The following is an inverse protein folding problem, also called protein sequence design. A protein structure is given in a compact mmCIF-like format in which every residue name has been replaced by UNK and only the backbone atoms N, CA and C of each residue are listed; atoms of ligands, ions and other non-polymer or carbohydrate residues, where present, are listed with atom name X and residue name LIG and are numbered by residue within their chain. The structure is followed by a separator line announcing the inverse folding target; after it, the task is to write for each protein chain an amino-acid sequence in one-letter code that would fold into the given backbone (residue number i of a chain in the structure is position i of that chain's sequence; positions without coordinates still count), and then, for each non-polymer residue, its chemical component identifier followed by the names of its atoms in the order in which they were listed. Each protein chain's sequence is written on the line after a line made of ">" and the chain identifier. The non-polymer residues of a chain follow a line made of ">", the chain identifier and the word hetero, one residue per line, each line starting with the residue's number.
data_IF_052405987606
#
_entry.id   IF_052405987606
#
_cell.length_a   1.000
_cell.length_b   1.000
_cell.length_c   1.000
_cell.angle_alpha   90.00
_cell.angle_beta   90.00
_cell.angle_gamma   90.00
#
_symmetry.space_group_name_H-M   'P 1'
#
loop_
_entity.id
_entity.type
_entity.pdbx_description
1 polymer ?
#
# COMPACT_ATOMS: atom_id res chain seq x y z
N UNK A 1 23.50 -13.34 6.98
CA UNK A 1 22.68 -12.76 5.34
C UNK A 1 21.93 -11.85 5.77
N UNK A 2 21.76 -10.96 4.68
CA UNK A 2 20.99 -9.53 5.18
C UNK A 2 19.32 -10.43 4.65
N UNK A 3 18.64 -9.12 5.13
CA UNK A 3 17.19 -9.55 5.34
C UNK A 3 16.24 -8.44 4.94
N UNK A 4 15.44 -8.35 4.40
CA UNK A 4 14.89 -6.92 3.56
C UNK A 4 14.33 -6.56 4.68
N UNK A 5 13.88 -5.20 5.06
CA UNK A 5 13.50 -4.90 6.23
C UNK A 5 11.92 -5.19 6.34
N UNK A 6 11.27 -5.34 5.17
CA UNK A 6 9.70 -5.94 5.24
C UNK A 6 9.64 -6.98 5.92
N UNK A 7 10.78 -7.89 6.04
CA UNK A 7 10.42 -9.27 5.91
C UNK A 7 10.72 -9.11 8.20
N UNK A 8 12.20 -8.36 8.19
CA UNK A 8 12.63 -8.41 9.78
C UNK A 8 11.82 -6.97 10.53
N UNK A 9 11.19 -6.55 10.03
CA UNK A 9 9.99 -5.56 10.74
C UNK A 9 8.57 -5.93 10.79
N UNK A 10 8.60 -7.58 10.23
CA UNK A 10 7.07 -7.85 10.48
C UNK A 10 6.41 -7.90 11.77
N UNK A 11 5.12 -7.27 11.99
CA UNK A 11 4.92 -7.29 13.50
C UNK A 11 4.22 -8.70 14.01
N UNK A 12 5.12 -8.82 14.89
CA UNK A 12 4.30 -10.29 15.90
C UNK A 12 3.64 -10.58 16.81
N UNK A 13 3.36 -9.17 16.62
CA UNK A 13 2.18 -9.11 18.38
C UNK A 13 1.33 -7.64 17.69
N UNK A 14 0.17 -7.90 18.25
CA UNK A 14 -0.59 -6.70 17.91
C UNK A 14 -0.46 -5.10 18.41
N UNK A 15 0.52 -4.81 19.35
CA UNK A 15 0.99 -3.78 19.38
C UNK A 15 2.36 -3.45 18.44
N UNK A 16 2.78 -3.98 17.48
CA UNK A 16 3.45 -3.83 16.83
C UNK A 16 2.95 -3.36 15.17
N UNK A 17 1.20 -3.72 14.98
CA UNK A 17 0.40 -2.87 13.93
C UNK A 17 0.49 -1.94 14.07
N UNK A 18 0.34 -1.24 12.84
CA UNK A 18 0.52 0.39 12.49
C UNK A 18 -1.00 0.41 12.16
N UNK A 19 -1.83 1.56 12.19
CA UNK A 19 -2.72 1.90 11.27
C UNK A 19 -3.95 1.09 11.63
N UNK A 20 -3.75 -0.07 12.09
CA UNK A 20 -5.48 -0.98 12.32
C UNK A 20 -5.67 -1.16 13.62
N UNK A 21 -5.89 0.16 15.02
CA UNK A 21 -6.07 0.09 16.38
C UNK A 21 -7.23 -0.74 16.03
N UNK A 22 -8.57 -0.18 15.63
CA UNK A 22 -9.80 -1.15 15.86
C UNK A 22 -10.09 -2.49 15.56
N UNK A 23 -9.24 -3.22 14.35
CA UNK A 23 -9.23 -4.40 14.16
C UNK A 23 -8.43 -5.01 15.29
N UNK A 24 -7.31 -4.73 15.61
CA UNK A 24 -6.30 -5.36 16.84
C UNK A 24 -6.85 -5.09 18.29
N UNK A 25 -7.90 -4.35 18.29
CA UNK A 25 -8.24 -3.84 19.58
C UNK A 25 -9.47 -5.37 19.85
N UNK A 26 -10.50 -5.67 18.80
CA UNK A 26 -11.52 -5.83 18.51
C UNK A 26 -10.71 -7.64 18.79
N UNK A 27 -10.04 -8.37 17.82
CA UNK A 27 -9.15 -9.51 17.71
C UNK A 27 -8.95 -9.76 19.52
N UNK A 28 -7.53 -9.03 19.87
CA UNK A 28 -7.98 -8.91 20.42
C UNK A 28 -8.51 -9.30 22.03
N UNK A 29 -9.84 -8.69 22.11
CA UNK A 29 -10.71 -8.56 22.89
C UNK A 29 -11.48 -10.10 22.50
N UNK A 30 -11.61 -10.54 21.61
CA UNK A 30 -12.38 -11.92 20.70
C UNK A 30 -11.38 -13.04 21.83
N UNK A 31 -10.30 -12.77 21.36
CA UNK A 31 -9.39 -13.47 22.12
C UNK A 31 -9.08 -13.73 23.34
N UNK A 32 -9.52 -12.97 24.40
CA UNK A 32 -9.64 -12.42 25.87
C UNK A 32 -10.88 -13.00 26.45
N UNK A 33 -11.66 -13.35 25.51
CA UNK A 33 -12.98 -13.87 26.09
C UNK A 33 -13.39 -15.30 25.75
N UNK A 34 -12.21 -15.69 24.85
CA UNK A 34 -12.64 -16.91 24.29
C UNK A 34 -13.56 -17.18 23.35
N UNK A 35 -14.47 -15.84 22.62
CA UNK A 35 -14.76 -16.19 21.59
C UNK A 35 -14.48 -15.92 19.96
N UNK A 36 -13.85 -17.26 19.67
CA UNK A 36 -13.53 -17.39 18.03
C UNK A 36 -14.34 -17.52 16.92
N UNK A 37 -14.78 -16.92 15.93
CA UNK A 37 -15.49 -17.56 15.27
C UNK A 37 -14.92 -18.49 14.28
N UNK A 38 -15.13 -19.00 13.31
CA UNK A 38 -14.85 -19.95 12.84
C UNK A 38 -14.30 -19.73 11.35
N UNK A 39 -14.57 -18.27 11.02
CA UNK A 39 -14.35 -17.34 9.85
C UNK A 39 -14.21 -15.88 9.58
N UNK A 40 -12.75 -15.71 9.14
CA UNK A 40 -12.85 -14.41 9.44
C UNK A 40 -12.13 -13.93 7.69
N UNK A 41 -12.71 -12.77 7.61
CA UNK A 41 -12.32 -12.02 6.43
C UNK A 41 -11.45 -10.84 6.35
N UNK A 42 -10.43 -10.59 6.25
CA UNK A 42 -9.55 -9.84 6.03
C UNK A 42 -9.69 -8.63 4.77
N UNK A 43 -10.01 -7.64 4.64
CA UNK A 43 -10.30 -7.11 3.22
C UNK A 43 -9.45 -5.59 3.26
N UNK A 44 -8.96 -5.16 2.56
CA UNK A 44 -8.37 -4.23 2.21
C UNK A 44 -7.23 -3.80 1.30
N UNK A 45 -6.48 -2.89 0.82
CA UNK A 45 -5.09 -2.74 -0.05
C UNK A 45 -4.14 -3.55 0.62
N UNK A 46 -3.39 -3.18 -0.36
CA UNK A 46 -1.97 -4.46 -0.51
C UNK A 46 -1.01 -3.75 0.84
N UNK A 47 -0.33 -4.41 1.70
CA UNK A 47 0.77 -4.07 2.41
C UNK A 47 -0.16 -3.31 3.37
N UNK A 48 -1.34 -3.24 4.08
CA UNK A 48 -2.09 -2.93 5.27
C UNK A 48 -1.41 -3.90 6.32
N UNK A 49 -0.99 -4.64 6.15
CA UNK A 49 -1.30 -5.89 7.02
C UNK A 49 -1.76 -6.67 7.45
N UNK A 50 -2.83 -7.07 6.56
CA UNK A 50 -3.91 -8.53 6.16
C UNK A 50 -3.23 -9.94 6.93
N UNK A 51 -1.85 -10.20 5.98
CA UNK A 51 -1.09 -11.39 6.24
C UNK A 51 -0.53 -11.14 7.49
N UNK A 52 0.24 -10.32 8.04
CA UNK A 52 0.85 -9.62 9.31
C UNK A 52 -0.34 -10.41 10.74
N UNK A 53 -1.18 -9.89 10.62
CA UNK A 53 -2.60 -9.78 11.55
C UNK A 53 -3.07 -11.20 11.47
N UNK A 54 -3.26 -11.88 10.62
CA UNK A 54 -3.75 -13.37 10.59
C UNK A 54 -2.90 -14.11 10.94
N UNK A 55 -1.39 -14.02 10.97
CA UNK A 55 -0.56 -14.76 11.53
C UNK A 55 -0.48 -14.86 13.16
N UNK A 56 -0.56 -13.11 13.01
CA UNK A 56 -0.42 -12.84 14.77
C UNK A 56 -2.00 -13.54 15.46
N UNK A 57 -3.01 -13.13 14.81
CA UNK A 57 -3.99 -14.07 14.72
C UNK A 57 -4.39 -15.54 15.17
N UNK A 58 -3.35 -15.89 14.52
CA UNK A 58 -3.42 -17.85 13.98
C UNK A 58 -3.06 -18.35 15.31
N UNK A 59 -1.60 -17.54 16.12
CA UNK A 59 -0.84 -18.04 16.81
C UNK A 59 -1.51 -17.89 17.84
N UNK A 60 -1.81 -16.63 18.36
CA UNK A 60 -2.19 -16.15 19.75
C UNK A 60 -3.72 -17.01 20.12
N UNK A 61 -4.73 -17.73 19.30
CA UNK A 61 -5.63 -18.48 19.37
C UNK A 61 -5.51 -19.44 19.88
N UNK A 62 -4.23 -19.87 19.34
CA UNK A 62 -3.16 -21.14 20.06
C UNK A 62 -2.75 -21.27 21.12
N UNK A 63 -2.12 -20.45 21.69
CA UNK A 63 -1.10 -19.42 22.74
C UNK A 63 -1.45 -19.85 23.67
N UNK A 64 -0.69 -20.48 24.81
CA UNK A 64 -1.23 -21.37 26.21
C UNK A 64 -1.70 -19.80 27.13
N UNK A 65 -0.52 -18.72 26.67
CA UNK A 65 -0.63 -17.69 28.11
C UNK A 65 -0.84 -16.16 27.17
N UNK A 66 -1.20 -16.00 26.66
CA UNK A 66 -1.23 -15.13 25.26
C UNK A 66 -1.71 -13.63 25.99
N UNK A 67 -0.59 -12.51 26.35
CA UNK A 67 -0.53 -11.18 26.60
C UNK A 67 -0.80 -9.86 25.75
N UNK A 68 -2.04 -9.62 26.32
CA UNK A 68 -3.06 -8.64 25.52
C UNK A 68 -3.19 -8.93 24.47
N UNK A 69 -3.94 -10.08 23.95
CA UNK A 69 -4.06 -10.81 23.20
C UNK A 69 -3.00 -11.30 22.12
N UNK A 70 -2.07 -11.35 22.41
CA UNK A 70 -0.84 -11.45 21.03
C UNK A 70 -0.05 -12.53 21.44
N UNK A 71 0.31 -13.03 21.02
CA UNK A 71 0.84 -14.64 20.91
C UNK A 71 1.99 -14.60 22.49
N UNK A 72 2.77 -15.57 23.22
CA UNK A 72 3.65 -15.16 23.91
C UNK A 72 4.78 -15.71 23.50
N UNK A 73 4.98 -16.46 22.28
CA UNK A 73 6.07 -16.78 21.74
C UNK A 73 7.30 -17.28 22.94
N UNK A 74 6.85 -18.02 24.08
CA UNK A 74 7.71 -18.88 25.00
C UNK A 74 7.05 -19.94 24.91
N UNK A 75 5.87 -19.78 25.14
CA UNK A 75 5.25 -21.05 25.28
C UNK A 75 5.56 -22.50 24.34
N UNK A 76 5.49 -24.15 24.96
CA UNK A 76 5.49 -24.83 23.90
C UNK A 76 4.77 -24.73 22.76
N UNK A 77 3.47 -24.50 22.67
CA UNK A 77 2.84 -24.40 21.43
C UNK A 77 3.32 -23.04 20.41
N UNK A 78 3.62 -22.15 20.83
CA UNK A 78 4.60 -20.98 20.32
C UNK A 78 5.39 -21.47 19.41
N UNK A 79 6.69 -22.20 20.44
CA UNK A 79 7.80 -22.91 19.76
C UNK A 79 7.34 -23.57 18.40
N UNK A 80 6.40 -24.53 18.82
CA UNK A 80 5.91 -25.59 17.70
C UNK A 80 5.36 -24.59 16.70
N UNK A 81 4.76 -24.08 16.93
CA UNK A 81 3.91 -23.41 15.76
C UNK A 81 5.03 -22.69 14.96
N UNK A 82 6.39 -22.02 15.67
CA UNK A 82 6.98 -21.05 14.71
C UNK A 82 8.20 -22.29 13.83
N UNK A 83 8.24 -23.58 14.04
CA UNK A 83 9.28 -24.49 13.60
C UNK A 83 8.33 -24.70 11.95
N UNK A 84 9.25 -25.37 11.16
CA UNK A 84 8.81 -25.28 9.55
C UNK A 84 8.05 -26.77 8.89
N UNK A 85 8.05 -27.57 10.24
CA UNK A 85 7.24 -28.71 10.40
C UNK A 85 5.61 -28.01 11.36
N UNK A 86 5.72 -27.12 11.52
CA UNK A 86 3.87 -26.33 11.81
C UNK A 86 3.36 -27.05 10.88
N UNK A 87 2.34 -27.79 11.01
CA UNK A 87 0.93 -28.58 10.69
C UNK A 87 -0.40 -27.34 10.99
N UNK A 88 -0.53 -27.41 12.18
CA UNK A 88 -1.91 -26.55 12.71
C UNK A 88 -2.01 -25.07 12.30
N UNK A 89 -0.83 -24.01 11.25
CA UNK A 89 -1.52 -23.35 10.97
C UNK A 89 -0.95 -23.28 9.20
N UNK A 90 -1.78 -23.19 8.33
CA UNK A 90 -1.49 -23.62 7.18
C UNK A 90 -1.70 -22.24 5.98
N UNK A 91 -0.71 -21.78 5.34
CA UNK A 91 -0.77 -20.48 4.70
C UNK A 91 -0.42 -20.72 3.28
N UNK A 92 -1.48 -20.20 2.14
CA UNK A 92 -1.76 -20.37 1.47
C UNK A 92 -1.94 -19.20 0.31
N UNK A 93 -1.35 -18.89 -0.75
CA UNK A 93 -1.36 -17.77 -1.49
C UNK A 93 -1.72 -18.33 -2.62
N UNK A 94 -3.71 -18.08 -3.00
CA UNK A 94 -4.44 -18.52 -3.82
C UNK A 94 -3.98 -18.12 -5.72
N UNK A 95 -2.81 -16.87 -5.41
CA UNK A 95 -2.80 -15.81 -6.72
C UNK A 95 -1.35 -17.33 -6.87
N UNK A 96 -1.50 -18.39 -6.39
CA UNK A 96 -0.29 -19.41 -6.56
C UNK A 96 -1.05 -21.12 -6.73
N UNK A 97 -1.73 -20.89 -5.67
CA UNK A 97 -2.67 -22.07 -5.51
C UNK A 97 -3.98 -22.27 -5.74
N UNK A 98 -4.79 -22.05 -7.14
CA UNK A 98 -5.86 -21.10 -7.24
C UNK A 98 -6.65 -22.99 -7.94
N UNK A 99 -6.46 -24.00 -7.90
CA UNK A 99 -7.10 -25.25 -8.83
C UNK A 99 -8.12 -25.54 -7.57
N UNK A 100 -8.88 -26.14 -7.94
CA UNK A 100 -10.33 -26.71 -6.88
C UNK A 100 -9.37 -28.43 -6.05
N UNK A 101 -8.15 -28.81 -6.44
CA UNK A 101 -7.58 -29.97 -6.20
C UNK A 101 -7.19 -29.95 -4.90
N UNK A 102 -6.18 -27.98 -4.92
CA UNK A 102 -6.00 -27.81 -3.58
C UNK A 102 -6.21 -27.46 -2.50
N UNK A 103 -8.36 -27.06 -2.84
CA UNK A 103 -8.66 -26.77 -1.48
C UNK A 103 -9.86 -27.75 -1.46
N UNK A 104 -9.51 -28.88 -2.12
CA UNK A 104 -9.98 -30.42 -1.87
C UNK A 104 -9.23 -30.98 -0.81
N UNK A 105 -7.87 -31.16 -1.12
CA UNK A 105 -6.94 -31.71 -0.21
C UNK A 105 -6.99 -30.56 1.24
N UNK A 106 -7.95 -29.15 1.04
CA UNK A 106 -7.71 -28.82 2.48
C UNK A 106 -8.91 -28.77 2.99
N UNK A 107 -9.96 -29.64 2.41
CA UNK A 107 -11.10 -29.86 2.93
C UNK A 107 -11.13 -31.12 3.42
N UNK A 108 -9.78 -32.35 2.84
CA UNK A 108 -9.60 -33.44 3.32
C UNK A 108 -8.81 -33.39 4.80
N UNK A 109 -7.88 -32.07 4.97
CA UNK A 109 -6.88 -32.36 5.81
C UNK A 109 -7.78 -31.30 7.04
N UNK A 110 -8.72 -30.79 7.26
CA UNK A 110 -9.71 -30.10 7.86
C UNK A 110 -10.36 -30.85 8.84
N UNK A 111 -10.06 -32.32 8.52
CA UNK A 111 -10.94 -33.74 9.27
C UNK A 111 -10.02 -33.86 10.47
N UNK A 112 -8.82 -33.60 10.74
CA UNK A 112 -8.15 -34.01 11.44
C UNK A 112 -7.64 -32.92 12.24
N UNK A 113 -7.76 -33.41 13.52
CA UNK A 113 -7.61 -32.47 14.67
C UNK A 113 -5.81 -31.94 14.49
N UNK A 114 -5.82 -30.50 15.50
CA UNK A 114 -4.27 -29.88 15.52
C UNK A 114 -3.56 -30.86 16.18
N UNK A 115 -2.46 -30.80 16.15
CA UNK A 115 -1.39 -31.47 17.00
C UNK A 115 -0.59 -30.95 17.98
N UNK A 116 -0.39 -29.77 17.64
CA UNK A 116 0.01 -29.18 19.10
C UNK A 116 -1.02 -28.08 19.95
N UNK A 117 -1.68 -27.37 18.71
CA UNK A 117 -2.72 -25.88 19.02
C UNK A 117 -4.26 -26.51 19.38
N UNK A 118 -4.74 -25.27 19.63
CA UNK A 118 -6.26 -25.61 20.28
C UNK A 118 -6.64 -25.72 18.64
N UNK A 119 -6.49 -24.61 17.84
CA UNK A 119 -6.94 -24.85 16.50
C UNK A 119 -6.19 -24.90 15.57
N UNK A 120 -7.03 -25.86 14.15
CA UNK A 120 -6.25 -25.77 13.35
C UNK A 120 -6.42 -24.86 12.30
N UNK A 121 -5.34 -23.81 11.93
CA UNK A 121 -5.95 -22.91 11.00
C UNK A 121 -5.35 -22.34 9.47
N UNK A 122 -6.55 -21.94 8.68
CA UNK A 122 -5.69 -21.88 7.07
C UNK A 122 -6.30 -20.26 7.11
N UNK A 123 -5.11 -20.13 6.64
CA UNK A 123 -4.45 -18.04 6.16
C UNK A 123 -4.63 -18.83 4.20
N UNK A 124 -5.67 -18.38 4.24
CA UNK A 124 -6.02 -18.46 2.31
C UNK A 124 -5.93 -16.60 2.02
N UNK A 125 -4.25 -16.23 1.47
CA UNK A 125 -3.93 -15.03 1.25
C UNK A 125 -4.72 -14.98 -0.69
N UNK A 126 -5.21 -13.40 -1.22
CA UNK A 126 -5.66 -12.94 -2.17
C UNK A 126 -6.92 -14.27 -2.96
N UNK A 127 -7.08 -14.57 -1.78
CA UNK A 127 -8.74 -15.57 -2.03
C UNK A 127 -9.34 -15.05 -3.12
N UNK A 128 -9.82 -13.89 -3.74
CA UNK A 128 -10.26 -13.82 -4.82
C UNK A 128 -10.15 -14.07 -6.02
N UNK A 129 -8.38 -14.54 -5.94
CA UNK A 129 -8.11 -15.86 -7.06
C UNK A 129 -8.21 -17.04 -7.36
N UNK A 130 -9.21 -17.76 -6.38
CA UNK A 130 -9.74 -18.56 -6.76
C UNK A 130 -10.79 -19.52 -7.81
N UNK A 131 -10.70 -20.09 -8.21
CA UNK A 131 -11.75 -20.06 -9.15
C UNK A 131 -13.20 -20.81 -8.44
N UNK A 132 -14.20 -20.42 -9.42
CA UNK A 132 -15.24 -20.81 -8.81
C UNK A 132 -15.35 -22.00 -8.04
N UNK A 133 -14.66 -23.37 -8.62
CA UNK A 133 -14.79 -24.41 -8.69
C UNK A 133 -14.60 -25.10 -7.07
N UNK A 134 -13.12 -23.94 -7.18
CA UNK A 134 -12.29 -24.12 -5.84
C UNK A 134 -13.23 -23.24 -4.35
N UNK A 135 -13.86 -22.14 -4.81
CA UNK A 135 -15.16 -21.57 -3.52
C UNK A 135 -15.99 -22.27 -3.62
N UNK A 136 -16.48 -23.14 -4.57
CA UNK A 136 -17.34 -23.99 -4.35
C UNK A 136 -17.06 -24.92 -3.10
N UNK A 137 -15.71 -25.60 -3.43
CA UNK A 137 -14.79 -27.01 -2.60
C UNK A 137 -15.28 -26.42 -1.24
N UNK A 138 -15.13 -25.03 -1.10
CA UNK A 138 -14.19 -24.02 0.15
C UNK A 138 -15.96 -23.73 1.18
N UNK A 139 -16.86 -23.36 0.11
CA UNK A 139 -18.33 -22.72 0.71
C UNK A 139 -19.11 -24.25 2.00
N UNK A 140 -18.32 -25.73 1.40
CA UNK A 140 -18.72 -26.82 1.68
C UNK A 140 -18.19 -27.15 3.57
N UNK A 141 -17.12 -26.55 3.23
CA UNK A 141 -16.43 -26.47 4.22
C UNK A 141 -16.83 -25.22 5.60
N UNK A 142 -17.06 -23.94 4.79
CA UNK A 142 -17.42 -23.01 5.91
C UNK A 142 -18.99 -22.94 6.28
N UNK A 143 -19.64 -23.36 5.81
CA UNK A 143 -21.27 -24.03 6.28
C UNK A 143 -21.33 -24.83 7.59
N UNK A 144 -20.44 -26.10 7.29
CA UNK A 144 -20.45 -26.65 8.27
C UNK A 144 -18.55 -27.17 8.63
N UNK A 145 -18.33 -25.95 9.75
CA UNK A 145 -16.66 -26.33 9.90
C UNK A 145 -16.73 -27.20 11.41
N UNK A 146 -15.57 -28.02 11.33
CA UNK A 146 -15.20 -28.40 12.54
C UNK A 146 -14.93 -27.46 13.48
N UNK A 147 -15.08 -27.79 15.05
CA UNK A 147 -14.71 -27.00 15.87
C UNK A 147 -13.60 -26.20 16.03
N UNK A 148 -12.89 -27.25 15.97
CA UNK A 148 -11.28 -26.76 15.69
C UNK A 148 -10.58 -26.62 14.55
N UNK A 149 -11.17 -26.01 13.16
CA UNK A 149 -10.78 -25.56 12.40
C UNK A 149 -11.53 -23.96 12.47
N UNK A 150 -10.47 -22.98 12.22
CA UNK A 150 -10.43 -21.67 11.52
C UNK A 150 -10.19 -20.61 10.20
N UNK A 151 -10.57 -20.67 9.57
CA UNK A 151 -10.29 -19.70 8.06
C UNK A 151 -10.13 -18.51 8.62
N UNK A 152 -9.36 -18.11 7.87
CA UNK A 152 -8.63 -16.64 7.91
C UNK A 152 -8.28 -16.18 6.02
N UNK A 153 -9.52 -15.51 5.54
CA UNK A 153 -9.54 -15.26 4.17
C UNK A 153 -8.74 -14.01 3.80
N UNK A 154 -7.73 -13.49 3.30
CA UNK A 154 -7.19 -12.25 3.04
C UNK A 154 -7.37 -12.04 1.50
N UNK A 155 -8.30 -10.47 1.21
CA UNK A 155 -8.54 -10.44 -0.38
C UNK A 155 -8.01 -8.46 -0.82
N UNK A 156 -7.83 -7.92 -1.59
CA UNK A 156 -7.42 -6.77 -1.95
C UNK A 156 -8.77 -6.85 -2.75
N UNK A 157 -9.43 -7.37 -3.44
CA UNK A 157 -10.68 -7.27 -3.71
C UNK A 157 -12.23 -7.88 -3.60
N UNK A 158 -12.56 -7.48 -2.19
CA UNK A 158 -13.92 -7.91 -1.64
C UNK A 158 -14.87 -7.90 -2.61
N UNK A 159 -15.01 -7.09 -3.32
CA UNK A 159 -16.52 -7.15 -4.60
C UNK A 159 -16.00 -8.25 -5.65
N UNK A 160 -14.84 -9.06 -5.64
CA UNK A 160 -15.17 -10.07 -6.41
C UNK A 160 -15.09 -11.46 -6.02
N UNK A 161 -15.63 -11.62 -4.44
CA UNK A 161 -15.71 -12.63 -3.84
C UNK A 161 -17.56 -12.70 -4.01
N UNK A 162 -18.20 -14.01 -3.86
CA UNK A 162 -19.41 -15.00 -3.68
C UNK A 162 -19.92 -13.90 -2.72
N UNK A 163 -21.48 -13.34 -2.73
CA UNK A 163 -22.07 -13.29 -1.41
C UNK A 163 -21.81 -14.67 -0.20
N UNK A 164 -22.12 -15.59 -1.19
CA UNK A 164 -22.45 -16.61 0.07
C UNK A 164 -21.10 -16.99 0.81
N UNK A 165 -19.70 -16.23 0.48
CA UNK A 165 -18.44 -16.56 1.25
C UNK A 165 -18.64 -15.04 2.15
N UNK A 166 -18.94 -14.25 1.66
CA UNK A 166 -19.37 -12.72 2.97
C UNK A 166 -20.25 -13.16 3.83
N UNK A 167 -21.28 -13.97 3.84
CA UNK A 167 -22.15 -14.02 4.53
C UNK A 167 -22.02 -14.79 5.64
N UNK A 168 -20.87 -16.04 5.51
CA UNK A 168 -20.52 -16.31 6.59
C UNK A 168 -19.15 -16.38 7.51
N UNK A 169 -18.43 -15.34 7.22
CA UNK A 169 -17.31 -14.80 7.14
C UNK A 169 -17.33 -13.32 8.12
N UNK A 170 -16.57 -13.38 9.51
CA UNK A 170 -16.65 -12.18 10.03
C UNK A 170 -15.68 -11.23 9.15
N UNK A 171 -16.15 -10.24 8.79
CA UNK A 171 -15.66 -8.88 7.84
C UNK A 171 -14.60 -8.33 8.82
N UNK A 172 -13.34 -7.92 8.33
CA UNK A 172 -12.65 -6.54 9.08
C UNK A 172 -11.76 -5.85 7.52
N UNK A 173 -12.33 -4.70 7.80
CA UNK A 173 -11.65 -3.69 6.76
C UNK A 173 -10.69 -3.25 6.78
N UNK A 174 -9.09 -3.22 6.54
CA UNK A 174 -7.94 -2.29 6.66
C UNK A 174 -7.53 -1.46 5.78
N UNK A 175 -7.87 -0.10 6.46
CA UNK A 175 -7.65 1.05 5.84
C UNK A 175 -6.21 1.24 5.31
N UNK A 176 -6.00 1.91 4.30
CA UNK A 176 -4.61 2.75 4.57
C UNK A 176 -4.00 3.31 5.57
N UNK A 177 -2.71 3.67 5.56
CA UNK A 177 -2.06 4.02 7.05
C UNK A 177 -2.04 5.16 6.50
N UNK A 178 -2.07 6.10 7.50
CA UNK A 178 -1.63 7.55 7.77
C UNK A 178 -0.30 7.68 7.63
N UNK A 179 -0.05 8.29 6.73
CA UNK A 179 1.14 9.22 6.25
C UNK A 179 2.20 9.36 7.98
N UNK A 180 1.48 10.46 8.78
CA UNK A 180 2.21 10.44 10.27
C UNK A 180 2.65 9.29 10.82
N UNK A 181 1.54 8.19 10.50
CA UNK A 181 2.18 6.49 11.57
C UNK A 181 3.46 6.09 10.60
N UNK A 182 2.88 5.92 9.83
CA UNK A 182 4.09 5.42 8.65
C UNK A 182 5.88 6.16 8.56
N UNK A 183 5.53 7.34 8.55
CA UNK A 183 6.21 8.32 8.94
C UNK A 183 7.51 7.51 10.42
N UNK A 184 6.92 7.48 11.89
CA UNK A 184 6.85 7.88 12.57
C UNK A 184 7.42 6.07 12.97
N UNK A 185 6.85 4.99 12.30
CA UNK A 185 7.67 3.69 11.59
C UNK A 185 8.85 4.09 11.56
N UNK A 186 9.11 4.26 10.33
CA UNK A 186 10.08 4.77 9.08
C UNK A 186 11.58 4.75 10.54
N UNK A 187 10.99 5.86 10.97
CA UNK A 187 12.13 6.83 11.89
C UNK A 187 12.57 5.44 12.56
N UNK A 188 11.64 5.12 13.48
CA UNK A 188 11.60 4.53 14.69
C UNK A 188 12.36 2.98 13.95
N UNK A 189 12.92 2.57 12.80
CA UNK A 189 13.80 1.52 12.36
C UNK A 189 14.57 1.82 11.69
N UNK A 190 14.75 3.18 11.27
CA UNK A 190 16.16 3.73 10.96
C UNK A 190 16.85 3.82 12.40
N UNK A 191 16.30 4.36 13.20
CA UNK A 191 16.65 4.80 14.40
C UNK A 191 17.44 3.21 15.42
N UNK A 192 16.75 2.49 15.07
CA UNK A 192 17.37 0.88 15.79
C UNK A 192 18.19 0.14 14.25
N UNK A 193 18.26 0.62 13.31
CA UNK A 193 19.45 -0.16 12.55
C UNK A 193 20.17 0.94 12.13
N UNK A 194 20.32 2.15 12.71
CA UNK A 194 21.60 2.83 12.93
C UNK A 194 21.89 3.68 11.46
N UNK A 195 20.50 4.06 10.60
CA UNK A 195 20.36 4.33 9.21
C UNK A 195 20.67 5.82 9.36
N UNK A 196 21.41 6.48 8.67
CA UNK A 196 21.07 7.95 8.22
C UNK A 196 20.29 8.05 7.77
N UNK A 197 19.73 9.24 7.77
CA UNK A 197 18.53 9.70 6.77
C UNK A 197 18.35 11.40 6.56
N UNK A 198 17.87 11.49 6.07
CA UNK A 198 17.43 13.13 6.11
C UNK A 198 15.96 12.94 5.71
N UNK A 199 15.49 13.46 6.41
CA UNK A 199 13.85 14.46 6.53
C UNK A 199 12.55 14.71 5.29
N UNK A 200 13.48 14.84 4.49
CA UNK A 200 13.20 15.25 3.16
C UNK A 200 12.93 13.63 2.44
N UNK A 201 14.02 12.93 1.99
CA UNK A 201 14.01 11.28 2.43
C UNK A 201 12.62 10.09 2.83
N UNK A 202 12.59 10.82 4.23
CA UNK A 202 11.52 10.24 4.46
C UNK A 202 10.29 10.36 4.23
N UNK A 203 10.29 11.72 3.99
CA UNK A 203 8.92 12.34 3.54
C UNK A 203 8.71 11.73 1.76
N UNK A 204 9.54 11.73 1.16
CA UNK A 204 9.25 11.37 -0.12
C UNK A 204 8.93 9.61 -0.45
N UNK A 205 10.17 8.94 0.65
CA UNK A 205 9.50 7.54 0.74
C UNK A 205 8.20 7.08 1.15
N UNK A 206 7.83 7.61 1.99
CA UNK A 206 6.65 7.64 2.83
C UNK A 206 4.51 7.94 1.81
N UNK A 207 5.16 9.37 1.56
CA UNK A 207 4.31 9.43 0.03
C UNK A 207 4.49 8.53 -1.34
N UNK A 208 5.22 8.04 -1.22
CA UNK A 208 5.43 7.01 -2.67
C UNK A 208 5.12 5.36 -2.22
N UNK A 209 4.93 5.25 -1.09
CA UNK A 209 4.82 4.03 -0.34
C UNK A 209 2.84 3.99 0.02
N UNK A 210 1.88 5.45 -0.47
CA UNK A 210 0.58 5.52 -0.54
C UNK A 210 -0.62 4.57 0.52
N UNK A 211 0.22 4.61 1.94
CA UNK A 211 -0.88 3.84 2.90
C UNK A 211 0.04 2.70 3.05
N UNK A 212 0.83 1.94 2.24
CA UNK A 212 1.26 0.59 2.19
C UNK A 212 2.38 0.57 3.16
N UNK A 213 2.40 -0.22 4.10
CA UNK A 213 4.12 0.24 4.95
C UNK A 213 4.87 -0.91 4.64
N UNK A 214 4.20 -1.89 3.98
CA UNK A 214 4.98 -3.06 2.61
C UNK A 214 6.31 -2.42 1.84
N UNK A 215 5.16 -1.58 1.25
CA UNK A 215 5.77 -1.02 -0.06
C UNK A 215 6.94 0.04 0.61
N UNK A 216 6.72 1.31 1.67
CA UNK A 216 7.31 1.69 2.13
C UNK A 216 8.62 1.46 2.56
N UNK A 217 8.51 0.17 3.46
CA UNK A 217 10.01 -0.84 3.82
C UNK A 217 10.53 -1.26 2.57
N UNK A 218 10.05 -1.37 1.62
CA UNK A 218 10.35 -2.17 0.17
C UNK A 218 11.35 -0.90 -0.33
N UNK A 219 10.15 0.23 -0.62
CA UNK A 219 11.08 1.37 -0.64
C UNK A 219 12.51 1.91 -0.40
N UNK A 220 11.94 2.21 1.14
CA UNK A 220 13.13 2.43 1.90
C UNK A 220 14.56 1.69 2.29
N UNK A 221 14.56 0.31 1.87
CA UNK A 221 15.60 -0.76 1.97
C UNK A 221 16.44 -0.56 0.60
N UNK A 222 15.89 0.01 -0.79
CA UNK A 222 15.79 0.00 -2.04
C UNK A 222 17.43 1.92 -1.95
N UNK A 223 16.25 2.17 -1.25
CA UNK A 223 17.06 3.99 -0.86
C UNK A 223 18.35 3.77 -0.13
N UNK A 224 18.17 2.91 1.20
CA UNK A 224 19.50 2.43 1.80
C UNK A 224 20.55 1.94 0.92
N UNK A 225 20.17 0.95 0.48
CA UNK A 225 20.87 0.25 -0.24
C UNK A 225 21.65 0.72 -1.89
N UNK A 226 20.91 1.98 -1.94
CA UNK A 226 21.54 2.82 -3.21
C UNK A 226 22.76 3.66 -2.48
N UNK A 227 22.16 4.44 -1.45
CA UNK A 227 22.97 5.69 -0.67
C UNK A 227 23.96 4.38 0.15
N UNK A 228 25.00 3.47 0.13
CA UNK A 228 25.27 2.63 0.81
C UNK A 228 25.39 2.84 2.40
N UNK A 229 24.35 2.86 2.79
CA UNK A 229 23.45 2.62 4.05
C UNK A 229 23.00 4.01 4.28
N UNK A 230 22.87 5.09 3.94
CA UNK A 230 22.58 6.60 3.29
C UNK A 230 21.29 6.93 3.53
N UNK A 231 19.91 6.84 4.03
CA UNK A 231 18.77 7.49 3.13
C UNK A 231 18.44 9.11 2.64
N UNK A 232 19.58 9.57 1.72
CA UNK A 232 19.10 10.92 1.25
C UNK A 232 18.67 11.74 0.51
N UNK A 233 18.12 12.46 -0.07
CA UNK A 233 16.95 12.48 -0.81
C UNK A 233 17.25 12.67 -2.23
N UNK A 234 18.38 13.01 -2.57
CA UNK A 234 18.86 12.61 -3.85
C UNK A 234 19.25 11.19 -4.20
N UNK A 235 19.18 10.22 -3.27
CA UNK A 235 18.96 8.46 -3.67
C UNK A 235 17.66 8.14 -3.71
N UNK A 236 16.53 8.81 -3.02
CA UNK A 236 15.12 8.97 -3.12
C UNK A 236 14.74 8.81 -4.28
N UNK A 237 15.25 10.12 -4.94
CA UNK A 237 14.28 10.88 -5.69
C UNK A 237 15.42 9.98 -7.18
N UNK A 238 16.11 9.43 -7.22
CA UNK A 238 16.59 8.64 -8.23
C UNK A 238 16.44 7.01 -7.93
N UNK A 239 16.19 6.54 -7.00
CA UNK A 239 15.26 4.84 -6.74
C UNK A 239 13.73 5.11 -7.16
N UNK A 240 13.53 6.35 -7.02
CA UNK A 240 11.90 6.16 -7.47
C UNK A 240 11.68 6.55 -9.00
N UNK A 241 12.54 7.32 -9.12
CA UNK A 241 12.15 8.15 -10.26
C UNK A 241 11.18 8.97 -10.38
N UNK A 242 11.42 9.70 -9.53
CA UNK A 242 10.55 10.86 -8.41
C UNK A 242 11.18 12.07 -9.41
N UNK A 243 10.24 13.31 -9.51
CA UNK A 243 10.61 14.31 -10.01
C UNK A 243 10.90 15.46 -8.82
N UNK A 244 12.05 16.31 -9.09
CA UNK A 244 12.42 17.10 -8.24
C UNK A 244 11.27 17.64 -8.10
N UNK A 245 10.93 18.24 -6.53
CA UNK A 245 9.72 19.53 -6.62
C UNK A 245 10.26 20.85 -7.25
N UNK A 246 11.37 21.28 -7.17
CA UNK A 246 12.01 22.30 -8.23
C UNK A 246 11.23 22.27 -9.74
N UNK A 247 11.53 20.82 -10.33
CA UNK A 247 12.04 21.00 -11.78
C UNK A 247 9.89 20.48 -12.43
N UNK A 248 9.09 20.55 -11.14
CA UNK A 248 7.99 20.53 -11.35
C UNK A 248 7.34 21.94 -11.34
N UNK A 249 8.00 22.76 -10.33
CA UNK A 249 7.80 24.27 -10.62
C UNK A 249 8.39 24.92 -11.76
N UNK A 250 9.25 24.39 -12.13
CA UNK A 250 9.92 25.51 -13.18
C UNK A 250 9.20 24.69 -14.74
N UNK A 251 8.61 23.73 -14.54
CA UNK A 251 7.48 23.15 -15.55
C UNK A 251 6.59 23.69 -15.66
N UNK A 252 5.66 24.15 -14.51
CA UNK A 252 4.65 24.41 -14.21
C UNK A 252 4.43 26.06 -14.51
N UNK A 253 5.44 26.84 -14.47
CA UNK A 253 6.01 28.44 -14.91
C UNK A 253 6.17 28.32 -16.70
N UNK A 254 6.67 27.49 -17.07
CA UNK A 254 7.09 27.56 -17.98
C UNK A 254 5.92 26.91 -19.26
N UNK A 255 4.87 26.39 -18.63
CA UNK A 255 3.64 26.11 -18.82
C UNK A 255 2.19 27.52 -18.95
N UNK A 256 2.44 28.24 -17.59
CA UNK A 256 2.03 29.37 -17.44
C UNK A 256 2.33 30.73 -18.51
N UNK A 257 3.57 30.86 -18.36
CA UNK A 257 4.57 31.65 -19.45
C UNK A 257 4.09 31.42 -20.71
N UNK A 258 3.38 30.27 -21.20
CA UNK A 258 3.22 29.93 -22.75
C UNK A 258 4.88 29.49 -23.28
N UNK A 259 5.58 29.52 -22.44
CA UNK A 259 7.23 29.06 -23.11
C UNK A 259 7.36 27.27 -23.33
N UNK A 260 6.64 26.95 -24.68
CA UNK A 260 6.62 25.63 -25.45
C UNK A 260 8.26 24.96 -25.10
N UNK A 261 9.47 25.80 -25.63
CA UNK A 261 10.84 25.33 -26.22
C UNK A 261 11.10 24.90 -24.44
N UNK A 262 11.32 25.72 -23.33
CA UNK A 262 11.39 25.55 -22.07
C UNK A 262 10.66 24.20 -21.30
N UNK A 263 9.38 24.18 -21.65
CA UNK A 263 8.79 22.99 -21.08
C UNK A 263 9.28 21.66 -21.83
N UNK A 264 9.60 21.74 -22.90
CA UNK A 264 9.98 20.16 -23.73
C UNK A 264 11.64 20.01 -23.69
N UNK A 265 12.32 21.17 -23.04
CA UNK A 265 13.71 20.97 -22.50
C UNK A 265 13.79 20.66 -21.28
N UNK A 266 12.80 20.88 -20.44
CA UNK A 266 13.05 20.43 -19.24
C UNK A 266 12.69 18.73 -19.18
N UNK A 267 11.44 18.21 -20.25
CA UNK A 267 11.18 16.84 -20.11
C UNK A 267 12.07 16.17 -20.50
N UNK A 268 13.07 16.85 -21.75
CA UNK A 268 14.28 16.15 -22.39
C UNK A 268 15.44 15.95 -21.03
N UNK A 269 15.22 16.84 -20.35
CA UNK A 269 16.41 17.13 -19.16
C UNK A 269 15.99 15.67 -18.06
N UNK A 270 14.72 15.91 -18.07
CA UNK A 270 14.31 14.23 -16.83
C UNK A 270 14.18 13.49 -17.83
N UNK A 271 13.72 12.87 -18.84
CA UNK A 271 14.58 11.84 -19.31
C UNK A 271 15.83 11.62 -19.63
N UNK A 272 16.71 12.31 -19.53
CA UNK A 272 18.23 11.95 -19.93
C UNK A 272 18.66 11.96 -18.07
N UNK A 273 18.01 12.51 -17.14
CA UNK A 273 18.12 12.33 -16.07
C UNK A 273 17.77 11.20 -15.55
N UNK A 274 17.04 10.21 -16.23
CA UNK A 274 16.56 8.77 -15.71
C UNK A 274 15.51 9.03 -15.25
N UNK A 275 14.42 10.24 -15.40
CA UNK A 275 13.47 10.03 -14.42
C UNK A 275 12.19 9.44 -15.28
N UNK A 276 11.07 8.31 -14.73
CA UNK A 276 10.65 7.78 -15.77
C UNK A 276 9.40 8.45 -16.05
N UNK A 277 9.08 8.89 -17.30
CA UNK A 277 8.39 10.11 -17.70
C UNK A 277 6.70 9.55 -17.30
N UNK A 278 6.69 8.63 -17.42
CA UNK A 278 5.17 8.31 -16.59
C UNK A 278 4.64 8.60 -14.75
N UNK A 279 6.17 8.48 -14.30
CA UNK A 279 6.53 9.52 -13.17
C UNK A 279 6.03 10.52 -12.68
N UNK A 280 6.68 11.25 -13.62
CA UNK A 280 6.66 12.88 -14.15
C UNK A 280 5.32 13.34 -14.39
N UNK A 281 4.38 12.44 -15.63
CA UNK A 281 3.23 12.51 -15.67
C UNK A 281 2.62 13.14 -14.59
N UNK A 282 2.41 11.90 -13.52
CA UNK A 282 1.97 11.59 -12.55
C UNK A 282 2.08 12.71 -11.65
N UNK A 283 3.56 13.39 -11.19
CA UNK A 283 3.27 13.91 -10.41
C UNK A 283 3.06 15.55 -10.78
N UNK A 284 2.88 15.68 -12.23
CA UNK A 284 2.61 17.02 -12.68
C UNK A 284 1.13 17.25 -12.12
N UNK A 285 0.29 16.17 -12.49
CA UNK A 285 -1.17 15.92 -12.07
C UNK A 285 -1.29 16.16 -10.86
N UNK A 286 -0.44 15.53 -9.76
CA UNK A 286 -0.45 16.00 -8.49
C UNK A 286 0.17 17.21 -8.34
N UNK A 287 0.68 18.07 -8.91
CA UNK A 287 1.17 19.56 -8.60
C UNK A 287 0.44 20.28 -8.95
N UNK A 288 -0.24 20.41 -10.49
CA UNK A 288 -1.25 21.28 -10.82
C UNK A 288 -2.88 21.06 -9.57
N UNK A 289 -3.09 19.50 -9.16
CA UNK A 289 -3.67 19.43 -8.11
C UNK A 289 -3.70 20.47 -6.92
N UNK A 290 -2.52 20.45 -6.56
CA UNK A 290 -2.41 21.15 -5.37
C UNK A 290 -2.08 22.45 -5.44
N UNK A 291 -1.51 23.12 -7.10
CA UNK A 291 -1.92 24.56 -6.78
C UNK A 291 -3.52 24.86 -7.11
N UNK A 292 -4.43 24.05 -6.97
CA UNK A 292 -5.60 23.92 -7.08
C UNK A 292 -6.16 24.12 -5.68
N UNK A 293 -6.06 23.32 -5.28
CA UNK A 293 -6.30 22.98 -3.72
C UNK A 293 -6.26 24.72 -2.70
N UNK A 294 -4.36 24.94 -2.74
CA UNK A 294 -4.02 25.99 -2.34
C UNK A 294 -4.82 27.33 -3.05
N UNK A 295 -5.18 27.53 -4.54
CA UNK A 295 -5.84 28.52 -4.44
C UNK A 295 -7.80 28.24 -4.05
N UNK A 296 -8.09 27.16 -4.04
CA UNK A 296 -9.81 27.28 -3.93
C UNK A 296 -9.65 27.67 -2.24
N UNK A 297 -8.97 26.63 -1.30
CA UNK A 297 -9.43 26.41 -0.37
C UNK A 297 -8.22 27.39 0.96
N UNK A 298 -9.20 27.99 1.97
CA UNK A 298 -8.57 28.68 2.71
C UNK A 298 -7.45 27.88 3.96
N UNK A 299 -7.74 26.51 3.67
CA UNK A 299 -7.83 24.98 4.88
C UNK A 299 -6.40 24.25 4.03
N UNK A 300 -6.00 24.42 3.02
CA UNK A 300 -4.80 24.21 1.69
C UNK A 300 -4.22 23.44 3.07
N UNK A 301 -3.53 23.98 4.85
CA UNK A 301 -2.36 23.42 5.42
C UNK A 301 -2.61 21.79 5.37
N UNK A 302 -3.85 21.87 6.09
CA UNK A 302 -5.00 20.46 6.93
C UNK A 302 -4.97 19.92 5.52
N UNK A 303 -5.26 20.16 4.19
CA UNK A 303 -5.48 18.90 3.15
C UNK A 303 -4.67 18.94 2.42
N UNK A 304 -3.21 19.22 2.46
CA UNK A 304 -2.13 19.02 1.69
C UNK A 304 -1.08 18.17 2.65
N UNK A 305 -1.24 18.38 4.04
CA UNK A 305 0.24 17.72 4.99
C UNK A 305 1.49 18.29 4.11
N UNK A 306 1.68 19.16 3.78
CA UNK A 306 2.44 19.46 3.87
C UNK A 306 3.49 20.88 4.51
N UNK A 307 5.07 20.67 4.61
CA UNK A 307 5.81 21.94 4.81
C UNK A 307 4.70 22.99 4.34
N UNK A 308 5.00 23.95 5.51
CA UNK A 308 4.57 25.49 5.53
C UNK A 308 4.92 26.13 3.92
N UNK A 309 6.83 25.95 4.23
CA UNK A 309 7.12 26.41 2.76
C UNK A 309 6.91 26.32 1.62
N UNK A 310 6.86 24.84 1.17
CA UNK A 310 6.05 24.40 0.04
C UNK A 310 4.71 25.18 -0.22
N UNK A 311 3.93 25.18 0.71
CA UNK A 311 2.57 25.92 0.57
C UNK A 311 2.32 27.30 0.24
N UNK A 312 3.82 27.95 0.79
CA UNK A 312 3.54 29.13 0.49
C UNK A 312 4.33 29.08 -1.34
N UNK A 313 5.43 28.39 -1.31
CA UNK A 313 5.63 28.63 -2.88
C UNK A 313 4.63 28.19 -3.78
N UNK A 314 3.82 26.85 -3.54
CA UNK A 314 2.25 27.21 -4.43
C UNK A 314 1.96 27.82 -4.65
N UNK A 315 1.02 28.31 -3.18
CA UNK A 315 0.37 30.00 -3.06
C UNK A 315 1.02 30.87 -4.33
N UNK A 316 2.38 31.01 -4.05
CA UNK A 316 2.71 32.20 -4.80
C UNK A 316 2.82 31.53 -6.37
N UNK A 317 3.27 30.49 -6.42
CA UNK A 317 2.85 30.51 -8.07
C UNK A 317 1.61 29.95 -8.59
N UNK A 318 0.25 29.78 -7.64
CA UNK A 318 -0.93 29.44 -8.25
C UNK A 318 -1.51 30.58 -8.02
N UNK A 319 -0.62 32.27 -7.83
CA UNK A 319 -1.38 33.29 -7.37
C UNK A 319 -2.20 34.05 -8.80
N UNK A 320 -1.71 34.28 -9.75
CA UNK A 320 -1.89 34.13 -11.43
C UNK A 320 -2.37 33.46 -12.20
N UNK A 321 -2.51 32.26 -12.22
CA UNK A 321 -3.68 31.23 -12.37
C UNK A 321 -4.87 31.21 -12.28
N UNK A 322 -5.99 30.86 -13.16
CA UNK A 322 -7.08 30.80 -13.21
C UNK A 322 -7.46 29.60 -12.65
N UNK A 323 -8.96 28.75 -11.65
CA UNK A 323 -8.87 27.66 -11.52
C UNK A 323 -9.29 27.41 -12.63
N UNK A 324 -10.12 27.39 -13.89
CA UNK A 324 -10.49 27.13 -14.82
C UNK A 324 -9.17 26.35 -15.69
N UNK A 325 -8.05 27.30 -15.82
CA UNK A 325 -6.71 26.45 -16.35
C UNK A 325 -5.98 25.56 -15.51
N UNK A 326 -5.87 25.45 -13.97
CA UNK A 326 -5.61 24.51 -13.38
C UNK A 326 -6.24 23.29 -13.59
N UNK A 327 -7.76 23.41 -13.59
CA UNK A 327 -8.68 22.38 -13.77
C UNK A 327 -8.72 21.33 -15.50
N UNK A 328 -8.29 22.45 -15.91
CA UNK A 328 -7.98 21.88 -17.50
C UNK A 328 -6.34 21.56 -17.80
N UNK A 329 -5.11 21.48 -16.91
CA UNK A 329 -3.99 21.37 -16.86
C UNK A 329 -4.11 20.08 -16.05
N UNK A 330 -4.65 19.70 -14.80
CA UNK A 330 -4.80 19.04 -14.14
C UNK A 330 -5.98 17.12 -15.31
N UNK A 331 -6.78 17.79 -15.51
CA UNK A 331 -7.33 16.57 -16.44
C UNK A 331 -6.81 16.40 -17.54
N UNK A 332 -5.77 17.47 -18.27
CA UNK A 332 -5.29 17.43 -19.82
C UNK A 332 -3.95 15.93 -19.34
N UNK A 333 -2.96 16.26 -18.13
CA UNK A 333 -2.16 15.93 -17.49
C UNK A 333 -2.90 13.77 -16.87
N UNK A 334 -4.02 14.25 -16.52
CA UNK A 334 -4.71 13.04 -15.76
C UNK A 334 -4.90 11.57 -16.75
N UNK A 335 -5.12 12.40 -18.04
CA UNK A 335 -6.14 11.58 -18.96
C UNK A 335 -4.76 11.08 -19.63
N UNK A 336 -3.60 11.20 -19.82
CA UNK A 336 -2.25 10.46 -20.06
C UNK A 336 -2.66 9.37 -19.53
N UNK A 337 -2.18 9.70 -18.39
CA UNK A 337 -2.14 8.57 -17.15
C UNK A 337 -2.22 7.44 -17.52
N UNK A 338 -3.52 7.36 -17.88
CA UNK A 338 -4.07 5.84 -18.36
C UNK A 338 -3.79 5.24 -19.62
N UNK A 339 -3.40 6.28 -20.82
CA UNK A 339 -3.02 5.83 -22.02
C UNK A 339 -0.84 5.63 -21.89
N UNK A 340 -0.34 6.14 -21.20
CA UNK A 340 1.03 6.02 -20.67
C UNK A 340 1.66 4.44 -20.42
N UNK A 341 0.92 3.71 -20.05
CA UNK A 341 0.96 2.17 -19.59
C UNK A 341 0.65 1.78 -21.01
N UNK A 342 -0.24 1.45 -21.80
CA UNK A 342 0.14 0.88 -23.14
C UNK A 342 0.80 1.70 -24.53
N UNK A 343 1.28 3.16 -23.92
CA UNK A 343 1.92 3.63 -25.41
C UNK A 343 3.52 3.28 -25.56
N UNK A 344 3.42 3.10 -26.85
CA UNK A 344 4.91 2.54 -27.73
C UNK A 344 5.53 4.04 -27.39
N UNK A 345 5.29 4.82 -27.23
CA UNK A 345 6.24 6.41 -26.70
C UNK A 345 5.80 7.06 -26.24
N UNK A 346 6.11 6.59 -24.59
CA UNK A 346 5.67 6.92 -23.41
C UNK A 346 6.11 9.16 -23.37
N UNK A 347 7.18 9.05 -24.20
CA UNK A 347 7.84 10.22 -24.22
C UNK A 347 7.23 11.36 -25.06
N UNK A 348 6.59 11.14 -26.26
CA UNK A 348 6.25 11.72 -27.30
C UNK A 348 4.44 12.37 -26.98
N UNK A 349 3.67 11.40 -26.04
CA UNK A 349 2.32 11.54 -25.31
C UNK A 349 2.58 12.47 -23.89
N UNK A 350 3.73 12.60 -23.21
CA UNK A 350 4.00 13.92 -22.44
C UNK A 350 4.10 15.56 -23.18
N UNK A 351 5.03 14.71 -24.55
CA UNK A 351 5.16 15.95 -25.25
C UNK A 351 4.28 16.66 -25.78
N UNK A 352 3.01 16.06 -26.14
CA UNK A 352 2.07 16.48 -27.35
C UNK A 352 1.18 17.04 -26.13
N UNK A 353 0.56 16.40 -24.67
CA UNK A 353 0.00 17.27 -23.81
C UNK A 353 0.88 18.11 -23.23
N UNK A 354 1.80 18.48 -23.48
CA UNK A 354 2.58 19.85 -23.06
C UNK A 354 2.10 20.39 -23.64
N UNK A 355 2.37 20.43 -25.34
CA UNK A 355 2.08 21.16 -26.37
C UNK A 355 0.20 21.78 -26.26
N UNK A 356 0.03 20.71 -25.93
CA UNK A 356 -1.77 20.88 -25.77
C UNK A 356 -2.23 21.94 -24.89
N UNK A 357 -1.71 21.80 -23.38
CA UNK A 357 -1.48 22.50 -22.03
C UNK A 357 -1.16 24.26 -22.52
N UNK A 358 -0.06 24.32 -23.40
CA UNK A 358 0.52 25.61 -23.40
C UNK A 358 -0.66 26.28 -24.79
N UNK A 359 -1.20 25.60 -25.66
CA UNK A 359 -2.16 26.32 -26.65
C UNK A 359 -3.20 26.32 -26.19
N UNK A 360 -3.78 25.83 -25.22
CA UNK A 360 -5.40 26.10 -25.00
C UNK A 360 -6.34 24.52 -25.09
N UNK A 361 -7.43 24.79 -24.92
CA UNK A 361 -8.40 23.83 -25.58
C UNK A 361 -9.24 24.77 -26.94
N UNK A 362 -8.59 24.81 -28.10
CA UNK A 362 -8.86 25.60 -28.92
C UNK A 362 -10.27 24.85 -29.48
N UNK A 363 -10.50 23.91 -29.01
CA UNK A 363 -11.95 23.14 -29.27
C UNK A 363 -13.13 23.77 -28.86
N UNK A 364 -13.36 24.97 -27.97
CA UNK A 364 -14.26 25.81 -28.11
C UNK A 364 -14.90 27.31 -28.60
N UNK A 365 -13.78 27.75 -29.82
CA UNK A 365 -13.97 28.51 -30.06
C UNK A 365 -14.22 28.00 -31.93
N UNK A 366 -15.07 27.35 -32.07
CA UNK A 366 -15.99 27.33 -33.25
C UNK A 366 -17.46 26.95 -32.87
N UNK A 367 -18.61 27.79 -32.85
CA UNK A 367 -19.59 27.61 -33.46
C UNK A 367 -20.28 28.88 -32.45
#
# INVERSE_FOLDING_TARGET
>A
MYQALYRKYRPQTFSEVVGQSHITKTLSNQIKKGEISHAYLFSGSRGTGKTSVARIFARAINCLSPVDGSPCYKCEVCKALSSSNNMDIVEIDAASNNRVDEIREIREKVKFLPTNGKFKVYIIDEVHMLTDSAFNALLKTLEEPPTHVVFILGTTEPHKLPQTILSRCLRFDFTLISPEDLKKQLISIFDKEKIKYEDPAIDLIVSSAQGSDRDMLSIADAVVSLGDGVASYANALSMLGATSQQKLFDFADAIFEGNTAKALEIIDSAVKGGINISVFAKDLTVHFRNLLVVKASKKANEILSMPEETIQKLSAQAENVSEEQLMFLMKNFSEIEAELKFALSPRTLVEVATVKAIMGDDGSKKN
#
